data_IF_766728561102
#
_entry.id   IF_766728561102
#
_cell.length_a   1.000
_cell.length_b   1.000
_cell.length_c   1.000
_cell.angle_alpha   90.00
_cell.angle_beta   90.00
_cell.angle_gamma   90.00
#
_symmetry.space_group_name_H-M   'P 1'
#
loop_
_entity.id
_entity.type
_entity.pdbx_description
1 polymer ?
#
# COMPACT_ATOMS: atom_id res chain seq x y z
N UNK A 1 12.26 2.14 -23.81
CA UNK A 1 13.21 0.99 -23.04
C UNK A 1 12.44 0.49 -21.98
N UNK A 2 12.40 -0.49 -21.12
CA UNK A 2 11.99 -1.00 -19.91
C UNK A 2 12.63 -2.18 -19.19
N UNK A 3 12.35 -1.79 -17.61
CA UNK A 3 13.81 -2.22 -17.01
C UNK A 3 13.19 -3.61 -16.89
N UNK A 4 14.73 -4.49 -17.20
CA UNK A 4 14.47 -6.26 -17.14
C UNK A 4 15.65 -6.78 -15.56
N UNK A 5 15.66 -5.83 -14.91
CA UNK A 5 16.49 -6.19 -13.68
C UNK A 5 16.11 -7.11 -12.67
N UNK A 6 14.73 -6.66 -11.94
CA UNK A 6 14.26 -8.24 -11.86
C UNK A 6 13.77 -8.93 -12.58
N UNK A 7 14.18 -9.47 -13.88
CA UNK A 7 13.99 -11.28 -14.13
C UNK A 7 15.24 -12.05 -14.07
N UNK A 8 16.28 -11.29 -13.08
CA UNK A 8 17.13 -11.90 -12.40
C UNK A 8 16.93 -12.70 -10.57
N UNK A 9 16.89 -13.98 -10.36
CA UNK A 9 16.23 -14.62 -9.18
C UNK A 9 17.57 -13.53 -7.98
N UNK A 10 18.36 -13.47 -8.21
CA UNK A 10 19.50 -12.89 -6.76
C UNK A 10 18.83 -11.06 -6.41
N UNK A 11 18.41 -10.63 -7.22
CA UNK A 11 18.06 -9.15 -7.66
C UNK A 11 17.08 -9.23 -6.72
N UNK A 12 15.92 -10.36 -7.15
CA UNK A 12 14.29 -10.58 -6.56
C UNK A 12 14.50 -11.16 -4.74
N UNK A 13 15.36 -12.00 -4.88
CA UNK A 13 15.58 -12.71 -3.26
C UNK A 13 16.25 -11.36 -2.32
N UNK A 14 17.15 -10.31 -2.70
CA UNK A 14 17.70 -9.27 -1.81
C UNK A 14 16.49 -8.26 -2.17
N UNK A 15 15.64 -7.78 -3.08
CA UNK A 15 15.22 -6.26 -3.18
C UNK A 15 13.47 -6.89 -2.67
N UNK A 16 12.88 -7.93 -2.65
CA UNK A 16 11.46 -8.17 -2.20
C UNK A 16 11.31 -8.18 -1.09
N UNK A 17 12.18 -9.06 0.15
CA UNK A 17 11.92 -8.99 1.23
C UNK A 17 12.46 -7.52 2.03
N UNK A 18 13.46 -6.94 1.36
CA UNK A 18 13.76 -5.82 2.05
C UNK A 18 12.30 -4.56 1.40
N UNK A 19 11.84 -4.79 0.40
CA UNK A 19 10.55 -4.08 -0.08
C UNK A 19 9.29 -4.11 0.98
N UNK A 20 9.02 -5.48 1.31
CA UNK A 20 7.94 -6.16 2.45
C UNK A 20 8.52 -5.11 3.79
N UNK A 21 9.85 -5.42 4.25
CA UNK A 21 10.38 -4.52 4.69
C UNK A 21 10.10 -3.12 5.17
N UNK A 22 9.93 -2.32 4.12
CA UNK A 22 9.28 -1.11 4.37
C UNK A 22 7.97 -0.69 4.29
N UNK A 23 7.31 -2.06 3.55
CA UNK A 23 5.60 -2.19 3.82
C UNK A 23 5.45 -2.42 5.35
N UNK A 24 6.33 -3.39 6.15
CA UNK A 24 5.29 -3.54 7.59
C UNK A 24 6.25 -2.13 8.29
N UNK A 25 7.11 -1.31 7.92
CA UNK A 25 7.81 -0.36 8.95
C UNK A 25 6.06 1.22 8.45
N UNK A 26 5.64 0.82 7.15
CA UNK A 26 4.59 2.34 7.16
C UNK A 26 3.49 1.52 7.85
N UNK A 27 2.98 0.10 7.83
CA UNK A 27 1.99 -0.63 9.04
C UNK A 27 2.49 -0.24 10.48
N UNK A 28 3.52 -0.32 10.35
CA UNK A 28 3.92 0.25 12.10
C UNK A 28 3.71 1.62 12.52
N UNK A 29 4.20 2.16 11.28
CA UNK A 29 3.83 3.61 11.46
C UNK A 29 2.71 4.42 11.75
N UNK A 30 2.18 3.34 10.77
CA UNK A 30 0.27 3.82 10.85
C UNK A 30 -0.22 3.70 12.22
N UNK A 31 0.10 2.47 12.68
CA UNK A 31 -0.30 2.33 14.22
C UNK A 31 -0.01 3.03 14.99
N UNK A 32 1.36 3.61 15.32
CA UNK A 32 1.45 5.06 16.36
C UNK A 32 0.42 5.98 15.64
N UNK A 33 0.17 6.32 14.30
CA UNK A 33 -0.43 7.22 14.01
C UNK A 33 -2.06 7.29 14.48
N UNK A 34 -2.46 5.61 14.41
CA UNK A 34 -3.48 5.49 14.95
C UNK A 34 -4.13 5.87 16.74
N UNK A 35 -3.22 5.11 17.23
CA UNK A 35 -2.96 5.44 18.94
C UNK A 35 -2.79 6.40 18.80
N UNK A 36 -2.45 7.45 18.27
CA UNK A 36 -2.48 8.99 18.63
C UNK A 36 -3.67 9.46 18.19
N UNK A 37 -4.35 9.27 17.20
CA UNK A 37 -5.42 10.02 16.95
C UNK A 37 -6.99 9.52 17.85
N UNK A 38 -6.80 8.15 18.31
CA UNK A 38 -7.46 7.61 19.36
C UNK A 38 -7.34 7.99 20.77
N UNK A 39 -6.11 8.29 21.08
CA UNK A 39 -5.95 8.96 22.50
C UNK A 39 -6.54 10.55 22.77
N UNK A 40 -6.40 11.20 21.21
CA UNK A 40 -7.63 12.59 21.13
C UNK A 40 -8.78 12.63 20.43
N UNK A 41 -9.39 11.75 20.76
CA UNK A 41 -10.63 11.24 20.21
C UNK A 41 -10.33 11.86 18.25
N UNK A 42 -9.55 12.13 18.08
CA UNK A 42 -9.55 12.51 16.28
C UNK A 42 -9.94 11.38 15.24
N UNK A 43 -10.26 10.25 15.86
CA UNK A 43 -11.20 9.64 14.90
C UNK A 43 -12.30 10.15 14.68
N UNK A 44 -13.22 10.67 15.77
CA UNK A 44 -14.63 10.80 15.17
C UNK A 44 -14.65 11.91 14.19
N UNK A 45 -13.46 12.47 13.79
CA UNK A 45 -13.81 13.67 13.06
C UNK A 45 -13.01 13.43 11.50
N UNK A 46 -12.00 12.54 11.13
CA UNK A 46 -11.06 12.69 10.51
C UNK A 46 -11.45 11.36 9.32
N UNK A 47 -11.57 12.09 8.23
CA UNK A 47 -11.79 11.22 7.17
C UNK A 47 -10.37 10.49 6.48
N UNK A 48 -10.30 9.07 6.89
CA UNK A 48 -9.34 8.68 6.61
C UNK A 48 -9.25 7.56 5.03
N UNK A 49 -8.16 8.23 4.02
CA UNK A 49 -7.86 7.60 2.74
C UNK A 49 -6.90 7.10 2.79
N UNK A 50 -6.57 5.98 2.56
CA UNK A 50 -5.05 4.84 2.40
C UNK A 50 -5.31 4.57 1.05
N UNK A 51 -3.94 4.80 0.03
CA UNK A 51 -3.84 4.14 -1.22
C UNK A 51 -2.60 4.59 -1.74
N UNK A 52 -2.23 4.33 -2.45
CA UNK A 52 -0.83 3.97 -3.24
C UNK A 52 -1.34 4.77 -4.91
N UNK A 53 0.09 5.38 -5.56
CA UNK A 53 -0.31 5.96 -6.65
C UNK A 53 0.34 4.76 -8.06
N UNK A 54 0.97 3.79 -7.64
CA UNK A 54 1.50 3.02 -8.12
C UNK A 54 1.91 1.73 -7.51
N UNK A 55 1.63 0.50 -7.92
CA UNK A 55 2.13 -0.60 -7.87
C UNK A 55 3.78 -0.73 -8.67
N UNK A 56 4.50 -2.14 -7.87
CA UNK A 56 5.45 -2.27 -8.52
C UNK A 56 5.65 -3.97 -9.38
N UNK A 57 6.26 -3.63 -10.34
CA UNK A 57 6.40 -5.15 -11.24
C UNK A 57 7.15 -6.42 -10.31
N UNK A 58 8.23 -5.92 -9.65
CA UNK A 58 9.21 -6.52 -8.90
C UNK A 58 10.05 -8.16 -9.60
N UNK A 59 9.60 -8.01 -10.92
CA UNK A 59 9.88 -9.43 -11.60
C UNK A 59 8.77 -10.08 -11.99
N UNK A 60 7.10 -9.62 -11.79
CA UNK A 60 5.94 -9.94 -12.78
C UNK A 60 6.24 -9.63 -13.87
N UNK A 61 5.63 -10.36 -15.08
CA UNK A 61 5.73 -9.80 -16.61
C UNK A 61 7.45 -10.25 -16.78
N UNK A 62 8.08 -10.54 -16.32
CA UNK A 62 9.49 -10.40 -16.41
C UNK A 62 10.26 -9.10 -16.57
N UNK A 63 9.45 -8.11 -15.76
CA UNK A 63 10.10 -6.85 -16.25
C UNK A 63 10.23 -6.22 -14.61
N UNK A 64 10.82 -5.02 -14.68
CA UNK A 64 10.88 -4.08 -13.21
C UNK A 64 10.09 -3.13 -13.28
N UNK A 65 9.96 -1.97 -12.22
CA UNK A 65 9.43 -0.45 -12.25
C UNK A 65 7.77 -0.49 -12.36
N UNK A 66 7.42 0.40 -12.71
CA UNK A 66 5.89 0.40 -12.83
C UNK A 66 5.37 0.80 -14.25
N UNK A 67 5.91 1.11 -15.68
CA UNK A 67 5.73 1.51 -16.84
C UNK A 67 4.63 0.55 -17.79
N UNK A 68 3.51 -0.20 -17.76
CA UNK A 68 2.99 -0.87 -18.00
C UNK A 68 2.06 -0.78 -17.08
N UNK A 69 0.97 -1.65 -18.03
CA UNK A 69 -0.87 -1.42 -17.76
C UNK A 69 -1.38 -2.85 -17.22
N UNK A 70 -0.69 -3.52 -16.83
CA UNK A 70 -1.09 -4.76 -15.89
C UNK A 70 -1.17 -4.62 -14.80
N UNK A 71 -1.92 -5.26 -14.02
CA UNK A 71 -2.85 -4.43 -12.81
C UNK A 71 -2.00 -4.56 -11.48
N UNK A 72 -0.56 -5.43 -11.82
CA UNK A 72 0.31 -5.39 -10.59
C UNK A 72 1.18 -3.81 -10.58
N UNK A 73 1.05 -3.10 -11.51
CA UNK A 73 1.34 -1.62 -11.52
C UNK A 73 0.48 -0.70 -10.97
N UNK A 74 -0.61 -0.98 -12.24
CA UNK A 74 -1.96 -0.12 -11.72
C UNK A 74 -3.29 0.08 -11.02
N UNK A 75 -3.36 -1.28 -10.71
CA UNK A 75 -4.69 -1.67 -9.62
C UNK A 75 -4.00 -1.33 -8.17
N UNK A 76 -4.26 -0.18 -7.58
CA UNK A 76 -3.35 -0.02 -6.03
C UNK A 76 -4.69 -0.12 -5.14
N UNK A 77 -4.12 -0.25 -3.82
CA UNK A 77 -5.09 -0.62 -2.78
C UNK A 77 -5.60 0.57 -2.29
N UNK A 78 -6.75 0.79 -1.76
CA UNK A 78 -7.80 1.72 -1.95
C UNK A 78 -8.66 1.66 -0.16
N UNK A 79 -8.56 2.20 0.38
CA UNK A 79 -9.14 1.68 2.27
C UNK A 79 -9.75 3.31 2.24
N UNK A 80 -10.99 3.46 2.96
CA UNK A 80 -11.42 4.20 2.92
C UNK A 80 -12.62 4.20 3.96
N UNK A 81 -11.80 5.12 5.54
CA UNK A 81 -12.65 4.97 6.90
C UNK A 81 -13.29 6.53 6.40
N UNK A 82 -14.55 6.42 6.89
CA UNK A 82 -15.53 7.81 6.71
C UNK A 82 -16.06 7.93 8.12
N UNK A 83 -15.67 8.34 9.24
CA UNK A 83 -16.12 8.27 10.64
C UNK A 83 -18.02 8.40 10.98
N UNK A 84 -18.48 9.02 9.64
CA UNK A 84 -19.56 9.34 9.73
C UNK A 84 -20.97 8.21 9.82
N UNK A 85 -21.82 8.22 10.86
CA UNK A 85 -22.99 7.11 10.57
C UNK A 85 -23.31 6.62 9.16
N UNK A 86 -23.87 7.37 8.53
CA UNK A 86 -24.08 7.07 7.29
C UNK A 86 -23.44 6.33 6.07
N UNK A 87 -22.18 6.21 6.54
CA UNK A 87 -21.18 5.34 5.93
C UNK A 87 -20.74 4.05 6.79
N UNK A 88 -21.30 3.88 7.80
CA UNK A 88 -21.41 2.75 9.02
C UNK A 88 -21.93 1.20 8.15
N UNK A 89 -22.92 1.45 7.47
CA UNK A 89 -23.53 0.34 6.44
C UNK A 89 -22.56 -0.07 5.48
N UNK A 90 -21.77 0.90 5.22
CA UNK A 90 -20.82 0.37 4.00
C UNK A 90 -19.24 -0.38 4.56
N UNK A 91 -19.15 -0.65 5.74
CA UNK A 91 -18.10 -1.25 5.76
C UNK A 91 -18.25 -2.40 6.08
N UNK A 92 -17.29 -3.13 5.75
CA UNK A 92 -17.31 -4.83 5.23
C UNK A 92 -17.98 -5.52 6.42
N UNK A 93 -18.81 -6.35 6.12
CA UNK A 93 -19.49 -7.24 7.19
C UNK A 93 -18.23 -8.55 7.87
#
# INVERSE_FOLDING_TARGET
RYSKNFSRDEVRETVVPCYMGLIKQIDDQLGHLFDFMEKWGLFENTLIVFTSDHGDYLGDHWLGEKYLFHDVAVKVPMIVYDPRPEADATRGT
#
